data_IF_217201180535
#
_entry.id   IF_217201180535
#
_cell.length_a   1.000
_cell.length_b   1.000
_cell.length_c   1.000
_cell.angle_alpha   90.00
_cell.angle_beta   90.00
_cell.angle_gamma   90.00
#
_symmetry.space_group_name_H-M   'P 1'
#
loop_
_entity.id
_entity.type
_entity.pdbx_description
1 polymer ?
#
# COMPACT_ATOMS: atom_id res chain seq x y z
N UNK A 1 19.77 5.95 35.64
CA UNK A 1 19.52 5.16 34.94
C UNK A 1 20.27 3.48 34.76
N UNK A 2 19.53 2.44 34.96
CA UNK A 2 19.87 1.17 34.88
C UNK A 2 20.90 0.53 33.96
N UNK A 3 21.36 -0.26 34.06
CA UNK A 3 22.22 -0.50 32.77
C UNK A 3 21.70 -1.32 31.92
N UNK A 4 20.52 -1.93 31.92
CA UNK A 4 19.56 -2.80 31.04
C UNK A 4 18.60 -1.30 30.17
N UNK A 5 18.63 -0.68 30.74
CA UNK A 5 17.89 1.17 30.28
C UNK A 5 18.43 0.99 29.05
N UNK A 6 19.82 1.10 28.95
CA UNK A 6 20.81 1.79 27.85
C UNK A 6 21.01 1.04 26.82
N UNK A 7 20.78 -0.33 27.06
CA UNK A 7 20.37 -1.66 25.94
C UNK A 7 19.10 -1.73 24.93
N UNK A 8 18.55 -1.21 25.55
CA UNK A 8 16.61 -1.03 24.99
C UNK A 8 17.22 -0.29 23.47
N UNK A 9 16.40 -1.13 22.53
CA UNK A 9 16.41 -0.19 21.14
C UNK A 9 14.83 0.30 20.90
N UNK A 10 15.88 1.87 21.19
CA UNK A 10 14.57 3.18 20.88
C UNK A 10 14.59 3.51 19.85
N UNK A 11 12.93 3.56 19.07
CA UNK A 11 12.59 3.87 17.73
C UNK A 11 11.37 4.95 17.93
N UNK A 12 10.91 5.52 16.56
CA UNK A 12 9.97 6.20 16.63
C UNK A 12 8.69 5.50 16.14
N UNK A 13 8.02 5.05 16.89
CA UNK A 13 7.08 4.08 15.65
C UNK A 13 6.37 4.49 14.78
N UNK A 14 5.72 4.25 13.48
CA UNK A 14 4.49 4.31 13.18
C UNK A 14 3.69 5.14 13.21
N UNK A 15 2.92 5.95 13.23
CA UNK A 15 1.37 6.26 14.15
C UNK A 15 0.22 6.35 13.12
N UNK A 16 -0.42 5.08 13.46
CA UNK A 16 -1.46 4.83 12.19
C UNK A 16 -2.74 5.78 11.91
N UNK A 17 -3.88 5.57 10.99
CA UNK A 17 -4.82 6.19 10.66
C UNK A 17 -5.81 6.03 12.21
N UNK A 18 -6.46 7.15 11.99
CA UNK A 18 -7.55 7.29 13.21
C UNK A 18 -8.66 5.91 13.27
N UNK A 19 -8.46 5.27 14.05
CA UNK A 19 -10.15 4.16 14.11
C UNK A 19 -10.84 4.73 14.68
N UNK A 20 -11.96 5.42 14.03
CA UNK A 20 -13.43 5.90 14.86
C UNK A 20 -14.15 4.63 15.21
N UNK A 21 -14.78 4.90 16.67
CA UNK A 21 -15.21 3.79 17.55
C UNK A 21 -16.58 4.45 17.58
N UNK A 22 -17.30 5.41 16.45
CA UNK A 22 -18.42 6.04 16.69
C UNK A 22 -19.60 5.25 15.75
N UNK A 23 -20.96 5.38 15.83
CA UNK A 23 -21.64 4.36 14.77
C UNK A 23 -22.07 5.52 14.03
N UNK A 24 -22.31 4.86 12.67
CA UNK A 24 -22.92 6.12 11.46
C UNK A 24 -21.28 6.65 10.63
N UNK A 25 -20.27 5.99 10.88
CA UNK A 25 -18.96 6.82 10.22
C UNK A 25 -19.12 6.59 9.00
N UNK A 26 -18.63 7.54 8.16
CA UNK A 26 -18.23 7.66 6.70
C UNK A 26 -16.76 7.20 7.03
N UNK A 27 -15.90 6.35 6.65
CA UNK A 27 -14.45 6.08 6.94
C UNK A 27 -13.72 6.21 5.39
N UNK A 28 -13.21 7.38 5.61
CA UNK A 28 -12.80 7.36 3.96
C UNK A 28 -10.95 8.04 4.46
N UNK A 29 -10.34 7.27 5.54
CA UNK A 29 -9.06 7.88 5.93
C UNK A 29 -8.40 7.21 5.73
N UNK A 30 -8.39 5.47 5.41
CA UNK A 30 -7.64 4.48 5.54
C UNK A 30 -6.98 3.70 3.98
N UNK A 31 -7.93 4.25 3.17
CA UNK A 31 -7.44 3.24 1.85
C UNK A 31 -8.26 1.78 1.64
N UNK A 32 -9.12 1.53 2.78
CA UNK A 32 -9.87 0.60 2.60
C UNK A 32 -10.69 0.16 1.52
N UNK A 33 -11.13 -0.99 1.45
CA UNK A 33 -11.72 -1.42 -0.18
C UNK A 33 -13.48 -0.98 0.66
N UNK A 34 -14.17 -0.27 -0.30
CA UNK A 34 -15.77 -0.20 0.44
C UNK A 34 -16.48 -1.21 0.39
N UNK A 35 -16.44 -2.24 -0.67
CA UNK A 35 -16.84 -3.57 -0.91
C UNK A 35 -16.10 -4.68 0.32
N UNK A 36 -17.36 -5.49 0.30
CA UNK A 36 -16.74 -6.72 1.00
C UNK A 36 -16.17 -7.73 0.24
N UNK A 37 -15.47 -8.59 0.61
CA UNK A 37 -14.23 -9.63 0.02
C UNK A 37 -15.35 -10.52 -0.78
N UNK A 38 -15.04 -11.27 -1.76
CA UNK A 38 -15.45 -12.09 -2.69
C UNK A 38 -16.66 -12.91 -1.82
N UNK A 39 -17.72 -13.44 -2.20
CA UNK A 39 -18.84 -14.41 -1.75
C UNK A 39 -18.16 -15.76 -1.60
N UNK A 40 -17.47 -16.33 -2.40
CA UNK A 40 -16.55 -17.02 -2.34
C UNK A 40 -15.50 -17.59 -0.81
N UNK A 41 -15.42 -16.33 -0.05
CA UNK A 41 -14.40 -16.27 1.03
C UNK A 41 -15.49 -16.88 2.28
N UNK A 42 -16.68 -16.08 1.77
CA UNK A 42 -17.86 -16.72 3.16
C UNK A 42 -18.08 -18.00 3.04
N UNK A 43 -18.10 -18.75 1.81
CA UNK A 43 -18.49 -20.37 1.75
C UNK A 43 -17.03 -21.04 2.18
N UNK A 44 -16.29 -20.14 1.87
CA UNK A 44 -14.58 -21.06 2.86
C UNK A 44 -15.14 -20.76 4.19
N UNK A 45 -15.30 -19.84 4.86
CA UNK A 45 -15.62 -19.44 5.80
C UNK A 45 -16.31 -20.48 6.79
N UNK A 46 -17.59 -21.07 6.10
CA UNK A 46 -18.65 -22.32 6.39
C UNK A 46 -18.17 -23.43 6.13
N UNK A 47 -16.99 -23.38 5.27
CA UNK A 47 -16.76 -25.04 4.97
C UNK A 47 -15.54 -25.67 6.56
N UNK A 48 -14.96 -24.23 7.06
CA UNK A 48 -13.79 -24.12 7.70
C UNK A 48 -14.13 -25.05 9.09
N UNK A 49 -12.96 -26.31 9.24
CA UNK A 49 -13.59 -27.02 10.79
C UNK A 49 -12.47 -26.43 11.63
N UNK A 50 -12.93 -25.96 12.73
CA UNK A 50 -12.65 -24.72 13.81
C UNK A 50 -11.76 -25.62 14.47
N UNK A 51 -12.18 -26.99 14.77
CA UNK A 51 -10.77 -28.36 15.31
C UNK A 51 -9.67 -28.00 14.65
N UNK A 52 -9.50 -27.56 13.09
CA UNK A 52 -7.85 -27.95 12.53
C UNK A 52 -7.25 -26.79 13.01
N UNK A 53 -7.86 -25.23 14.02
CA UNK A 53 -7.34 -24.51 14.51
C UNK A 53 -6.19 -24.43 15.25
N UNK A 54 -5.95 -26.08 16.24
CA UNK A 54 -4.97 -26.34 16.55
C UNK A 54 -4.07 -26.99 16.29
N UNK A 55 -3.73 -27.27 14.83
CA UNK A 55 -2.50 -27.66 14.06
C UNK A 55 -1.84 -25.96 13.88
N UNK A 56 -0.77 -26.51 13.68
CA UNK A 56 0.37 -25.20 12.71
C UNK A 56 -0.33 -25.06 11.22
N UNK A 57 -0.45 -24.02 10.46
CA UNK A 57 -0.32 -23.69 9.33
C UNK A 57 0.71 -24.28 8.32
N UNK A 58 0.43 -24.40 7.26
CA UNK A 58 1.61 -24.67 6.32
C UNK A 58 2.57 -23.57 6.17
N UNK A 59 4.16 -24.17 6.79
CA UNK A 59 5.05 -22.91 6.76
C UNK A 59 5.32 -22.64 5.47
N UNK A 60 5.41 -22.63 4.27
CA UNK A 60 5.69 -22.15 3.46
C UNK A 60 4.40 -21.70 2.58
N UNK A 61 3.44 -21.79 2.85
CA UNK A 61 1.81 -20.86 1.86
C UNK A 61 1.97 -22.01 1.09
N UNK A 62 2.13 -23.10 0.80
CA UNK A 62 2.33 -23.50 -0.52
C UNK A 62 1.15 -23.05 -1.67
N UNK A 63 0.04 -23.68 -0.85
CA UNK A 63 -1.15 -23.67 -1.92
C UNK A 63 -1.33 -22.01 -2.08
N UNK A 64 -1.17 -20.88 -1.42
CA UNK A 64 -1.92 -19.65 -1.98
C UNK A 64 -0.54 -19.01 -2.32
N UNK A 65 0.54 -19.47 -2.40
CA UNK A 65 1.95 -19.51 -3.34
C UNK A 65 1.56 -19.90 -4.84
N UNK A 66 1.21 -20.77 -5.06
CA UNK A 66 0.82 -20.96 -5.98
C UNK A 66 -0.30 -20.94 -7.06
N UNK A 67 -1.77 -20.34 -6.09
CA UNK A 67 -2.83 -19.09 -6.45
C UNK A 67 -2.26 -18.62 -7.06
N UNK A 68 -1.10 -17.82 -6.39
CA UNK A 68 -0.32 -16.33 -7.00
C UNK A 68 -0.12 -16.44 -8.27
N UNK A 69 0.89 -17.08 -7.84
CA UNK A 69 1.86 -17.64 -9.32
C UNK A 69 1.22 -17.96 -9.98
N UNK A 70 0.09 -18.87 -10.40
CA UNK A 70 -0.90 -19.08 -11.99
C UNK A 70 -1.77 -17.97 -12.32
N UNK A 71 -2.64 -17.06 -11.01
CA UNK A 71 -3.47 -16.28 -11.34
C UNK A 71 -2.64 -15.15 -12.02
N UNK A 72 -1.41 -14.87 -11.84
CA UNK A 72 -0.44 -13.78 -12.32
C UNK A 72 0.40 -14.33 -13.79
N UNK A 73 0.54 -15.74 -13.98
CA UNK A 73 1.43 -16.60 -14.89
C UNK A 73 2.73 -16.42 -14.45
N UNK A 74 3.25 -16.48 -13.33
CA UNK A 74 4.46 -16.73 -12.71
C UNK A 74 4.86 -17.88 -12.55
N UNK A 75 5.96 -18.36 -11.61
CA UNK A 75 6.98 -19.71 -11.23
C UNK A 75 6.87 -19.28 -9.67
N UNK A 76 6.05 -20.87 -9.06
CA UNK A 76 5.57 -20.61 -7.56
C UNK A 76 7.14 -19.99 -6.56
N UNK A 77 8.06 -20.62 -7.38
CA UNK A 77 9.60 -19.68 -6.49
C UNK A 77 10.37 -18.19 -7.10
N UNK A 78 8.86 -17.59 -7.62
CA UNK A 78 9.15 -16.07 -7.46
C UNK A 78 7.71 -15.39 -7.15
N UNK A 79 7.38 -16.41 -5.49
CA UNK A 79 6.65 -15.56 -5.36
C UNK A 79 6.19 -15.92 -3.89
N UNK A 80 6.92 -14.78 -2.89
CA UNK A 80 6.82 -14.56 -1.38
C UNK A 80 5.51 -14.14 -1.10
N UNK A 81 5.33 -15.12 0.27
CA UNK A 81 3.65 -14.36 1.03
C UNK A 81 4.12 -14.04 2.54
N UNK A 82 3.64 -12.79 2.71
CA UNK A 82 3.59 -12.43 4.22
C UNK A 82 2.58 -11.93 4.84
N UNK A 83 2.35 -11.41 5.96
CA UNK A 83 1.63 -10.82 6.59
C UNK A 83 1.11 -9.51 6.97
N UNK A 84 0.70 -9.14 5.44
CA UNK A 84 0.42 -7.90 4.60
C UNK A 84 1.62 -7.39 4.08
N UNK A 85 1.60 -6.60 3.11
CA UNK A 85 2.62 -5.69 2.76
C UNK A 85 3.67 -5.04 3.54
N UNK A 86 3.04 -5.35 4.87
CA UNK A 86 3.91 -4.35 5.63
C UNK A 86 5.08 -4.81 6.10
N UNK A 87 4.71 -6.12 5.81
CA UNK A 87 5.61 -7.56 6.98
C UNK A 87 6.71 -8.01 5.76
N UNK A 88 6.05 -7.91 4.29
CA UNK A 88 6.63 -8.21 3.04
C UNK A 88 8.14 -7.01 2.93
N UNK A 89 7.83 -5.73 2.64
CA UNK A 89 8.56 -4.61 2.84
C UNK A 89 9.75 -5.02 4.00
N UNK A 90 8.97 -4.96 5.27
CA UNK A 90 10.00 -5.11 6.71
C UNK A 90 11.00 -6.05 6.25
N UNK A 91 10.75 -7.36 5.53
CA UNK A 91 11.49 -8.45 5.24
C UNK A 91 12.69 -8.11 4.03
N UNK A 92 12.23 -7.51 2.70
CA UNK A 92 13.17 -6.56 2.03
C UNK A 92 13.47 -5.84 2.68
N UNK A 93 13.16 -5.09 3.52
CA UNK A 93 14.67 -4.15 3.87
C UNK A 93 16.01 -5.09 4.43
N UNK A 94 14.58 -5.60 5.84
CA UNK A 94 16.02 -6.59 6.46
C UNK A 94 17.19 -7.25 5.88
N UNK A 95 16.40 -8.15 4.97
CA UNK A 95 17.45 -9.32 3.85
C UNK A 95 18.42 -8.24 2.64
N UNK A 96 17.98 -7.10 2.35
CA UNK A 96 18.58 -6.63 1.11
C UNK A 96 19.37 -5.49 1.49
N UNK A 97 18.83 -5.04 2.17
CA UNK A 97 19.91 -3.62 3.10
C UNK A 97 20.58 -3.34 3.73
N UNK A 98 21.50 -4.56 3.25
CA UNK A 98 22.60 -4.16 4.58
C UNK A 98 24.08 -3.89 4.32
N UNK A 99 24.18 -3.18 3.58
CA UNK A 99 25.35 -1.96 2.99
C UNK A 99 25.45 -1.10 3.87
N UNK A 100 26.91 -0.02 3.50
CA UNK A 100 26.80 1.07 4.46
C UNK A 100 26.39 2.10 3.22
N UNK A 101 25.94 1.90 2.27
CA UNK A 101 25.46 3.04 1.34
C UNK A 101 23.99 3.45 1.52
N UNK A 102 23.61 5.05 1.55
CA UNK A 102 22.13 4.71 2.23
C UNK A 102 21.12 4.38 0.92
N UNK A 103 20.24 3.67 1.05
CA UNK A 103 19.10 3.68 0.39
C UNK A 103 17.96 4.68 -0.29
N UNK A 104 17.56 4.76 -1.14
CA UNK A 104 17.01 6.15 -1.81
C UNK A 104 15.14 5.74 -2.07
N UNK A 105 14.54 6.44 -1.12
CA UNK A 105 12.99 6.78 -1.81
C UNK A 105 12.49 8.06 -1.61
N UNK A 106 11.24 8.45 -1.89
CA UNK A 106 10.73 9.31 -2.06
C UNK A 106 10.45 10.07 -0.65
N UNK A 107 10.61 11.36 -0.37
CA UNK A 107 10.35 11.87 0.91
C UNK A 107 9.20 12.23 1.10
N UNK A 108 8.04 12.30 0.34
CA UNK A 108 6.86 12.46 0.22
C UNK A 108 5.88 10.70 0.02
N UNK A 109 6.33 9.79 0.94
CA UNK A 109 5.77 8.88 0.33
C UNK A 109 5.59 7.74 1.66
N UNK A 110 5.14 6.60 1.16
CA UNK A 110 4.91 5.92 2.41
C UNK A 110 5.58 5.80 3.82
N UNK A 111 5.49 6.58 5.25
CA UNK A 111 6.26 6.86 5.92
C UNK A 111 6.77 5.63 6.83
N UNK A 112 6.15 4.23 6.18
CA UNK A 112 7.55 3.26 7.10
C UNK A 112 8.56 2.93 6.56
N UNK A 113 9.02 3.26 5.34
CA UNK A 113 10.02 3.09 4.83
C UNK A 113 11.53 4.00 5.61
N UNK A 114 11.31 5.06 6.41
CA UNK A 114 12.16 5.67 7.16
C UNK A 114 12.30 4.78 8.89
N UNK A 115 10.48 3.96 8.95
CA UNK A 115 10.56 3.50 9.91
C UNK A 115 11.33 1.83 10.45
N UNK A 116 11.50 1.44 8.69
CA UNK A 116 12.07 -0.10 9.16
C UNK A 116 14.07 0.65 8.74
N UNK A 117 13.85 1.86 7.80
CA UNK A 117 15.28 2.04 7.90
C UNK A 117 16.06 2.45 9.56
N UNK A 118 15.32 3.23 10.00
CA UNK A 118 16.02 3.75 11.74
C UNK A 118 15.65 1.59 12.59
N UNK A 119 14.73 1.30 12.55
CA UNK A 119 14.21 0.11 12.83
C UNK A 119 15.55 -1.12 12.53
N UNK A 120 16.21 -1.55 11.41
CA UNK A 120 17.29 -2.20 10.86
C UNK A 120 18.47 -1.26 11.00
N UNK A 121 18.66 0.08 11.45
CA UNK A 121 19.98 0.98 11.09
C UNK A 121 20.52 0.98 9.59
N UNK A 122 19.52 1.01 8.63
CA UNK A 122 20.00 1.33 7.52
C UNK A 122 19.83 3.08 6.83
N UNK A 123 21.01 3.38 6.95
CA UNK A 123 21.57 4.59 6.06
C UNK A 123 20.16 4.76 5.29
N UNK A 124 19.59 5.86 5.07
CA UNK A 124 18.79 6.28 4.10
C UNK A 124 19.11 7.99 3.49
N UNK A 125 18.47 7.79 2.71
CA UNK A 125 18.24 9.44 1.77
C UNK A 125 16.38 9.54 1.01
N UNK A 126 16.57 10.81 1.34
CA UNK A 126 14.86 11.14 1.02
C UNK A 126 14.97 11.93 -0.46
N UNK A 127 14.97 11.32 -1.57
CA UNK A 127 14.32 12.05 -2.65
C UNK A 127 13.42 13.17 -2.84
N UNK A 128 14.03 14.46 -3.46
CA UNK A 128 12.43 15.21 -3.28
C UNK A 128 11.48 14.89 -4.31
N UNK A 129 10.47 14.94 -4.49
CA UNK A 129 9.48 14.92 -5.46
C UNK A 129 9.79 16.29 -6.38
N UNK A 130 8.85 16.35 -7.61
CA UNK A 130 8.94 17.60 -8.14
C UNK A 130 7.90 18.42 -7.75
N UNK A 131 7.53 19.67 -8.03
CA UNK A 131 6.41 20.69 -7.33
C UNK A 131 5.42 20.11 -8.02
N UNK A 132 5.06 19.34 -9.12
CA UNK A 132 3.78 18.51 -9.57
C UNK A 132 3.66 17.10 -8.27
N UNK A 133 4.77 16.46 -7.67
CA UNK A 133 4.72 15.75 -6.72
C UNK A 133 5.13 14.40 -7.69
N UNK A 134 5.35 14.29 -8.56
CA UNK A 134 5.98 13.64 -9.44
C UNK A 134 7.20 12.96 -9.16
N UNK A 135 7.23 11.50 -8.86
CA UNK A 135 9.27 10.57 -8.49
C UNK A 135 10.08 11.05 -9.60
N UNK A 136 11.61 12.05 -9.59
CA UNK A 136 12.30 12.37 -11.03
C UNK A 136 13.10 11.23 -10.75
N UNK A 137 13.07 10.26 -12.14
CA UNK A 137 14.13 8.68 -12.20
C UNK A 137 16.07 9.50 -11.78
N UNK A 138 15.99 10.41 -12.19
CA UNK A 138 17.69 10.39 -12.17
C UNK A 138 17.93 11.01 -11.06
N UNK A 139 17.46 11.05 -9.98
CA UNK A 139 17.37 11.84 -8.46
C UNK A 139 17.74 9.84 -7.98
N UNK A 140 17.48 8.73 -8.68
CA UNK A 140 18.39 7.23 -8.04
C UNK A 140 19.05 6.84 -8.99
N UNK A 141 19.65 7.75 -9.52
CA UNK A 141 20.39 7.04 -10.75
C UNK A 141 22.38 7.16 -10.19
N UNK A 142 22.25 7.81 -8.81
CA UNK A 142 23.40 7.43 -8.13
C UNK A 142 23.42 6.45 -7.23
N UNK A 143 24.84 6.29 -6.99
CA UNK A 143 25.42 5.09 -6.09
C UNK A 143 24.95 5.06 -4.94
N UNK A 144 24.23 3.86 -4.35
CA UNK A 144 23.23 3.55 -3.66
C UNK A 144 23.54 1.98 -2.79
N UNK A 145 22.83 1.87 -1.39
CA UNK A 145 22.15 0.45 -1.04
C UNK A 145 21.12 -0.16 -1.40
N UNK A 146 19.73 0.40 -2.40
CA UNK A 146 18.98 -0.30 -2.90
C UNK A 146 18.05 0.89 -2.89
N UNK A 147 16.69 0.72 -3.98
CA UNK A 147 15.87 1.88 -4.40
C UNK A 147 14.28 1.43 -3.74
N UNK A 148 13.67 1.97 -2.84
CA UNK A 148 12.49 1.73 -2.88
C UNK A 148 11.24 2.51 -3.24
N UNK A 149 10.19 2.56 -3.75
CA UNK A 149 9.38 3.45 -4.40
C UNK A 149 7.82 3.16 -4.61
N UNK A 150 6.77 3.65 -4.01
CA UNK A 150 5.66 3.12 -4.33
C UNK A 150 4.89 3.38 -5.28
N UNK A 151 4.21 2.61 -6.08
CA UNK A 151 3.55 3.34 -7.34
C UNK A 151 2.30 2.39 -7.97
N UNK A 152 1.01 2.94 -7.84
CA UNK A 152 1.09 4.73 -7.35
C UNK A 152 1.33 4.51 -6.02
N UNK A 153 2.26 6.10 -5.96
CA UNK A 153 2.63 7.05 -4.75
C UNK A 153 1.71 7.34 -3.67
N UNK A 154 2.15 6.52 -2.83
CA UNK A 154 0.82 6.90 -1.52
C UNK A 154 1.30 8.59 -0.61
N UNK A 155 1.02 9.35 -0.28
CA UNK A 155 -0.57 10.23 -0.62
C UNK A 155 -0.59 10.70 -1.47
N UNK A 156 0.52 10.78 -2.42
CA UNK A 156 -0.16 11.94 -4.08
C UNK A 156 -1.16 11.01 -4.82
N UNK A 157 -1.18 9.94 -4.79
CA UNK A 157 -1.76 8.73 -5.94
C UNK A 157 -1.10 8.75 -7.46
N UNK A 158 -0.12 9.75 -7.49
CA UNK A 158 0.71 9.72 -8.85
C UNK A 158 1.05 7.91 -9.12
N UNK A 159 0.55 7.74 -10.56
CA UNK A 159 1.49 6.61 -11.05
C UNK A 159 2.50 7.08 -12.15
N UNK A 160 3.92 6.24 -11.71
CA UNK A 160 4.70 6.99 -12.63
C UNK A 160 4.77 5.54 -13.79
N UNK A 161 4.87 6.17 -15.28
CA UNK A 161 4.97 5.19 -16.38
C UNK A 161 5.87 3.93 -16.25
N UNK A 162 5.93 2.66 -17.21
CA UNK A 162 6.54 1.73 -16.71
C UNK A 162 7.97 2.06 -17.70
N UNK A 163 7.96 2.84 -18.50
CA UNK A 163 9.03 3.40 -19.16
C UNK A 163 10.03 3.76 -18.55
N UNK A 164 9.42 4.71 -17.33
CA UNK A 164 10.12 5.13 -15.97
C UNK A 164 10.86 4.34 -15.25
N UNK A 165 9.93 3.55 -14.28
CA UNK A 165 10.44 2.64 -13.52
C UNK A 165 11.57 1.81 -14.35
N UNK A 166 11.55 1.16 -15.51
CA UNK A 166 12.25 0.69 -16.11
C UNK A 166 13.38 1.37 -16.03
N UNK A 167 13.72 2.65 -15.99
CA UNK A 167 14.60 3.29 -16.06
C UNK A 167 15.53 3.34 -15.00
N UNK A 168 14.90 3.72 -13.58
CA UNK A 168 15.58 3.71 -12.62
C UNK A 168 16.05 2.23 -12.31
N UNK A 169 14.92 0.85 -12.48
CA UNK A 169 15.86 0.02 -12.52
C UNK A 169 17.38 -0.33 -13.61
N UNK A 170 17.18 -0.33 -14.62
CA UNK A 170 18.47 -0.17 -15.74
C UNK A 170 19.58 0.47 -14.64
N UNK A 171 19.63 1.77 -14.14
CA UNK A 171 20.40 2.49 -13.54
C UNK A 171 21.01 1.64 -12.01
N UNK A 172 20.46 0.77 -11.83
CA UNK A 172 20.58 0.32 -10.58
C UNK A 172 20.67 -1.04 -10.29
N UNK A 173 21.20 -1.45 -11.37
CA UNK A 173 21.54 -2.95 -11.38
C UNK A 173 22.20 -3.89 -10.39
N UNK A 174 23.72 -3.21 -9.63
CA UNK A 174 23.92 -3.51 -8.69
C UNK A 174 23.72 -3.88 -7.27
N UNK A 175 22.18 -3.46 -6.97
CA UNK A 175 21.44 -3.07 -6.07
C UNK A 175 19.98 -3.45 -6.14
N UNK A 176 19.49 -4.38 -4.95
CA UNK A 176 17.51 -4.54 -5.29
C UNK A 176 17.02 -3.17 -5.39
N UNK A 177 16.01 -3.39 -6.54
CA UNK A 177 14.84 -2.46 -6.88
C UNK A 177 13.55 -2.56 -6.25
N UNK A 178 12.80 -2.26 -5.31
CA UNK A 178 11.59 -2.98 -4.94
C UNK A 178 9.94 -1.41 -5.60
N UNK A 179 9.69 -2.02 -6.23
CA UNK A 179 8.01 -1.39 -6.54
C UNK A 179 6.88 -1.86 -5.60
N UNK A 180 6.51 -0.56 -4.86
CA UNK A 180 5.85 -1.42 -3.89
C UNK A 180 4.35 -0.45 -4.61
N UNK A 181 3.76 -1.57 -4.68
CA UNK A 181 2.66 -1.71 -5.84
C UNK A 181 1.16 -1.68 -5.15
N UNK A 182 0.75 -1.31 -4.15
CA UNK A 182 -0.23 -1.33 -3.02
C UNK A 182 -1.91 -1.28 -3.59
N UNK A 183 -1.46 -0.05 -5.11
CA UNK A 183 -2.57 0.63 -5.43
C UNK A 183 -2.52 0.44 -6.70
N UNK A 184 -2.00 -0.80 -7.20
CA UNK A 184 -1.50 -0.73 -8.98
C UNK A 184 -2.83 -1.35 -9.44
N UNK A 185 -3.60 -2.18 -8.95
CA UNK A 185 -5.47 -2.28 -9.29
C UNK A 185 -6.21 -1.79 -9.98
N UNK A 186 -5.82 -0.09 -9.48
CA UNK A 186 -6.83 0.93 -9.67
C UNK A 186 -6.54 1.63 -10.77
N UNK A 187 -5.93 1.38 -11.44
CA UNK A 187 -5.33 2.13 -13.22
C UNK A 187 -3.96 2.19 -13.60
N UNK A 188 -3.16 1.25 -12.62
CA UNK A 188 -1.85 1.65 -13.33
C UNK A 188 -1.16 -0.07 -14.07
N UNK A 189 -0.28 0.44 -14.71
CA UNK A 189 0.36 -1.14 -15.15
C UNK A 189 1.77 -1.74 -14.30
N UNK A 190 1.53 -2.44 -14.06
CA UNK A 190 2.17 -3.12 -13.30
C UNK A 190 3.25 -3.22 -13.79
N UNK A 191 4.81 -3.45 -12.74
CA UNK A 191 5.79 -3.68 -13.04
C UNK A 191 6.71 -4.96 -13.18
N UNK A 192 5.45 -6.27 -12.76
CA UNK A 192 5.51 -7.43 -12.83
C UNK A 192 5.93 -7.96 -14.11
N UNK A 193 5.74 -7.24 -15.38
CA UNK A 193 6.57 -7.61 -16.60
C UNK A 193 8.03 -7.82 -16.83
N UNK A 194 8.68 -6.56 -15.94
CA UNK A 194 10.23 -6.80 -15.58
C UNK A 194 10.45 -7.43 -14.88
N UNK A 195 9.91 -7.80 -13.71
CA UNK A 195 11.00 -9.05 -13.24
C UNK A 195 11.35 -10.47 -14.06
N UNK A 196 10.79 -11.02 -14.96
CA UNK A 196 11.33 -12.02 -16.00
C UNK A 196 12.55 -11.14 -16.68
N UNK A 197 12.64 -9.70 -16.75
CA UNK A 197 13.69 -8.93 -17.36
C UNK A 197 15.10 -8.51 -16.78
N UNK A 198 14.75 -8.47 -15.22
CA UNK A 198 15.78 -8.12 -14.46
C UNK A 198 15.91 -8.60 -13.40
N UNK A 199 16.97 -8.77 -13.11
CA UNK A 199 17.19 -10.31 -11.48
C UNK A 199 17.13 -9.40 -10.29
N UNK A 200 17.25 -8.27 -10.05
CA UNK A 200 17.36 -7.14 -9.06
C UNK A 200 15.94 -6.37 -8.98
N UNK A 201 15.02 -7.04 -9.25
CA UNK A 201 13.33 -6.27 -8.97
C UNK A 201 12.53 -7.17 -8.38
N UNK A 202 11.99 -6.49 -7.08
CA UNK A 202 10.72 -6.79 -6.13
C UNK A 202 9.32 -5.99 -6.38
N UNK A 203 8.17 -6.53 -7.36
CA UNK A 203 7.36 -5.99 -7.25
C UNK A 203 6.61 -6.54 -6.04
N UNK A 204 6.03 -5.18 -4.75
CA UNK A 204 5.25 -5.77 -3.86
C UNK A 204 4.08 -5.59 -3.78
N UNK A 205 2.98 -6.67 -3.60
CA UNK A 205 1.56 -5.95 -3.47
C UNK A 205 0.83 -6.25 -2.06
N UNK A 206 -0.65 -6.32 -2.40
CA UNK A 206 -1.42 -6.61 -0.84
C UNK A 206 -2.79 -6.91 -1.41
N UNK A 207 -3.67 -7.46 -0.65
CA UNK A 207 -4.80 -8.04 -0.82
C UNK A 207 -5.67 -6.92 0.21
N UNK A 208 -4.89 -5.95 1.13
CA UNK A 208 -5.82 -5.02 1.95
C UNK A 208 -6.76 -3.82 1.05
N UNK A 209 -6.01 -3.23 -0.17
CA UNK A 209 -6.71 -2.22 -1.12
C UNK A 209 -7.71 -3.07 -2.31
N UNK A 210 -7.65 -3.87 -2.96
CA UNK A 210 -8.40 -3.83 -4.27
C UNK A 210 -9.06 -5.57 -3.99
N UNK A 211 -8.12 -6.39 -3.01
CA UNK A 211 -9.16 -7.56 -2.55
C UNK A 211 -10.12 -7.44 -1.51
N UNK A 212 -10.31 -6.63 -1.04
CA UNK A 212 -11.02 -6.03 0.37
C UNK A 212 -10.43 -6.78 1.52
N UNK A 213 -9.79 -7.18 1.76
CA UNK A 213 -9.20 -8.13 2.85
C UNK A 213 -8.42 -7.41 4.13
N UNK A 214 -7.93 -6.15 4.14
CA UNK A 214 -6.94 -5.60 4.59
C UNK A 214 -7.21 -6.27 6.48
N UNK A 215 -8.36 -6.71 6.64
CA UNK A 215 -8.56 -7.25 7.81
C UNK A 215 -7.54 -8.86 8.37
N UNK A 216 -7.45 -9.72 6.87
CA UNK A 216 -7.11 -10.80 6.47
C UNK A 216 -5.14 -10.90 7.11
N UNK A 217 -4.82 -9.46 6.88
CA UNK A 217 -2.78 -9.93 6.75
C UNK A 217 -2.65 -10.21 5.44
N UNK A 218 -2.54 -10.14 4.18
CA UNK A 218 -2.27 -10.96 3.02
C UNK A 218 -1.33 -10.13 2.37
N UNK A 219 -0.33 -10.03 2.25
CA UNK A 219 0.80 -9.34 1.03
C UNK A 219 1.68 -10.12 0.63
N UNK A 220 2.15 -9.95 -0.47
CA UNK A 220 3.20 -11.17 -1.26
C UNK A 220 3.84 -10.23 -2.59
N UNK A 221 5.21 -10.63 -3.00
CA UNK A 221 5.90 -9.97 -4.31
C UNK A 221 6.35 -10.96 -4.99
N UNK A 222 6.72 -10.22 -6.30
CA UNK A 222 7.45 -11.14 -7.47
C UNK A 222 8.84 -10.89 -7.32
N UNK A 223 9.88 -11.89 -7.69
CA UNK A 223 10.97 -11.52 -7.77
C UNK A 223 11.52 -12.50 -8.60
N UNK A 224 13.00 -12.27 -8.90
CA UNK A 224 13.91 -13.42 -9.40
C UNK A 224 14.30 -14.64 -8.01
N UNK A 225 14.24 -15.61 -8.87
CA UNK A 225 13.86 -16.79 -8.49
C UNK A 225 15.19 -16.93 -6.56
N UNK A 226 16.33 -16.73 -6.71
CA UNK A 226 17.23 -16.22 -5.67
C UNK A 226 17.06 -15.11 -4.47
N UNK A 227 16.58 -14.15 -5.11
CA UNK A 227 15.37 -13.48 -4.08
C UNK A 227 14.56 -13.37 -2.88
N UNK A 228 13.69 -14.50 -4.29
CA UNK A 228 12.36 -15.07 -2.97
C UNK A 228 13.15 -16.01 -2.52
N UNK A 229 14.12 -16.72 -2.85
CA UNK A 229 14.73 -17.73 -1.87
C UNK A 229 15.18 -17.04 -0.70
N UNK A 230 16.37 -16.08 -0.52
CA UNK A 230 16.68 -15.24 0.39
C UNK A 230 15.74 -14.73 1.22
N UNK A 231 15.08 -14.18 0.92
CA UNK A 231 13.39 -14.26 1.87
C UNK A 231 13.02 -14.98 2.62
N UNK A 232 12.26 -15.91 1.88
CA UNK A 232 12.07 -17.40 2.76
C UNK A 232 13.04 -17.79 3.62
N UNK A 233 14.77 -17.94 3.47
CA UNK A 233 15.95 -18.20 4.83
C UNK A 233 16.06 -17.39 5.50
N UNK A 234 15.64 -16.15 5.37
CA UNK A 234 14.94 -14.53 6.86
C UNK A 234 14.13 -15.20 7.30
N UNK A 235 12.83 -15.38 6.04
CA UNK A 235 11.25 -15.63 7.21
C UNK A 235 11.37 -16.37 8.06
N UNK A 236 12.36 -17.62 7.49
CA UNK A 236 12.44 -19.01 8.29
C UNK A 236 13.21 -18.75 10.04
N UNK A 237 14.21 -18.08 9.67
CA UNK A 237 14.93 -17.44 10.44
C UNK A 237 14.42 -16.27 11.59
N UNK A 238 13.28 -15.99 11.35
CA UNK A 238 12.75 -14.83 12.14
C UNK A 238 11.23 -15.44 12.89
N UNK A 239 10.39 -15.70 11.82
CA UNK A 239 9.55 -16.57 12.00
C UNK A 239 8.78 -17.30 10.98
N UNK A 240 8.62 -18.85 11.03
CA UNK A 240 8.24 -19.75 10.02
C UNK A 240 6.56 -20.05 9.64
N UNK A 241 6.20 -19.73 11.00
CA UNK A 241 4.60 -19.98 10.91
C UNK A 241 4.17 -18.46 11.02
N UNK A 242 4.69 -17.44 10.02
CA UNK A 242 3.70 -16.18 9.92
C UNK A 242 2.14 -15.88 9.60
N UNK A 243 1.92 -16.67 8.69
CA UNK A 243 0.56 -17.25 8.04
C UNK A 243 -0.43 -18.06 8.89
N UNK A 244 -1.37 -17.54 8.85
CA UNK A 244 -2.89 -18.11 9.35
C UNK A 244 -3.65 -18.98 8.67
N UNK A 245 -4.08 -20.38 9.12
CA UNK A 245 -4.95 -21.04 8.18
C UNK A 245 -5.97 -20.24 7.63
N UNK A 246 -6.87 -19.31 7.94
CA UNK A 246 -7.96 -18.58 7.72
C UNK A 246 -7.61 -17.87 6.50
N UNK A 247 -6.10 -16.63 7.04
CA UNK A 247 -5.62 -15.64 5.67
C UNK A 247 -5.25 -16.65 4.34
N UNK A 248 -4.64 -18.30 4.68
CA UNK A 248 -4.09 -18.86 3.45
C UNK A 248 -5.42 -18.96 2.45
N UNK A 249 -6.67 -19.73 3.47
CA UNK A 249 -7.74 -20.49 2.78
C UNK A 249 -8.70 -19.20 1.72
N UNK A 250 -8.71 -18.22 2.51
CA UNK A 250 -10.02 -16.89 2.38
C UNK A 250 -8.76 -16.24 1.18
N UNK A 251 -7.58 -16.18 1.02
CA UNK A 251 -6.62 -16.09 0.32
C UNK A 251 -6.91 -16.48 -1.03
N UNK A 252 -7.10 -17.95 -1.14
CA UNK A 252 -7.16 -18.53 -2.01
C UNK A 252 -8.03 -18.20 -3.28
N UNK A 253 -9.22 -18.48 -2.17
CA UNK A 253 -10.55 -17.82 -2.80
C UNK A 253 -10.96 -16.70 -3.29
N UNK A 254 -10.29 -15.61 -2.60
CA UNK A 254 -10.11 -13.92 -3.48
C UNK A 254 -9.05 -14.27 -4.64
N UNK A 255 -8.42 -15.03 -5.03
CA UNK A 255 -7.45 -14.90 -5.72
C UNK A 255 -8.26 -15.48 -7.09
N UNK A 256 -8.88 -16.55 -6.62
CA UNK A 256 -9.74 -17.11 -8.01
C UNK A 256 -10.83 -17.08 -8.31
N UNK A 257 -11.25 -15.88 -7.94
CA UNK A 257 -12.77 -15.18 -7.92
C UNK A 257 -12.39 -13.85 -8.82
N UNK A 258 -11.59 -13.78 -10.13
CA UNK A 258 -11.30 -12.86 -10.84
C UNK A 258 -12.32 -11.93 -11.17
N UNK A 259 -13.43 -12.37 -11.57
CA UNK A 259 -14.66 -11.48 -12.10
C UNK A 259 -15.23 -10.70 -10.81
N UNK A 260 -15.54 -11.35 -9.94
CA UNK A 260 -15.84 -10.07 -8.64
C UNK A 260 -14.95 -9.32 -7.95
N UNK A 261 -13.80 -9.47 -8.21
CA UNK A 261 -12.25 -8.68 -8.28
C UNK A 261 -12.33 -7.47 -9.13
N UNK A 262 -12.11 -7.30 -10.72
CA UNK A 262 -12.39 -6.90 -11.34
C UNK A 262 -14.13 -6.05 -11.66
N UNK A 263 -14.92 -6.66 -11.17
CA UNK A 263 -16.14 -6.10 -10.65
C UNK A 263 -15.98 -4.77 -9.81
N UNK A 264 -15.55 -5.09 -8.45
CA UNK A 264 -15.68 -4.54 -7.38
C UNK A 264 -14.12 -3.30 -7.65
N UNK A 265 -13.35 -3.39 -8.30
CA UNK A 265 -11.95 -2.03 -9.01
C UNK A 265 -12.85 -1.82 -9.89
N UNK A 266 -13.43 -2.17 -10.66
CA UNK A 266 -14.52 -1.00 -11.54
C UNK A 266 -15.05 -0.19 -10.99
N UNK A 267 -15.72 -0.63 -9.64
CA UNK A 267 -17.16 0.02 -9.49
C UNK A 267 -16.00 1.47 -8.75
N UNK A 268 -14.95 1.25 -7.61
CA UNK A 268 -14.21 1.99 -7.16
C UNK A 268 -13.73 3.22 -8.39
N UNK A 269 -13.06 2.87 -9.60
CA UNK A 269 -12.64 3.50 -10.36
C UNK A 269 -13.50 4.75 -11.32
N UNK A 270 -14.77 4.09 -11.55
CA UNK A 270 -15.63 4.72 -11.71
C UNK A 270 -16.18 6.22 -10.93
N UNK A 271 -16.27 5.59 -9.05
CA UNK A 271 -16.50 6.38 -8.57
C UNK A 271 -15.75 7.06 -8.38
N UNK A 272 -14.10 7.05 -8.40
CA UNK A 272 -13.04 8.02 -8.55
C UNK A 272 -13.40 9.20 -9.66
N UNK A 273 -13.67 8.35 -10.96
CA UNK A 273 -13.01 9.24 -11.87
C UNK A 273 -14.77 10.46 -11.81
N UNK A 274 -16.06 10.22 -11.05
CA UNK A 274 -16.88 10.78 -10.84
C UNK A 274 -16.43 11.85 -9.43
N UNK A 275 -15.72 11.61 -8.66
CA UNK A 275 -15.57 11.80 -7.47
C UNK A 275 -14.42 13.65 -7.61
N UNK A 276 -13.47 12.95 -8.86
CA UNK A 276 -12.66 13.91 -9.53
C UNK A 276 -13.37 15.15 -9.80
N UNK A 277 -15.12 14.77 -10.74
CA UNK A 277 -15.28 15.94 -11.21
C UNK A 277 -16.34 16.60 -10.28
N UNK A 278 -16.87 16.16 -9.54
CA UNK A 278 -17.52 16.58 -8.03
C UNK A 278 -16.66 17.72 -7.00
N UNK A 279 -15.32 16.94 -6.67
CA UNK A 279 -14.46 17.84 -6.20
C UNK A 279 -13.87 19.02 -6.90
N UNK A 280 -13.47 19.10 -8.38
CA UNK A 280 -13.22 20.00 -9.22
C UNK A 280 -14.78 21.47 -9.12
N UNK A 281 -15.38 20.71 -9.09
CA UNK A 281 -16.45 21.49 -9.53
C UNK A 281 -17.07 22.19 -7.80
N UNK A 282 -16.67 21.80 -6.51
CA UNK A 282 -16.30 22.22 -5.48
C UNK A 282 -15.10 22.84 -4.99
N UNK A 283 -14.23 23.06 -5.89
CA UNK A 283 -13.09 24.07 -5.91
C UNK A 283 -12.09 23.64 -5.81
N UNK A 284 -11.89 22.32 -5.47
CA UNK A 284 -10.58 21.46 -4.95
C UNK A 284 -10.02 21.35 -5.96
N UNK A 285 -8.29 21.20 -6.16
CA UNK A 285 -7.51 20.21 -7.15
C UNK A 285 -6.47 19.77 -6.84
N UNK A 286 -6.44 18.38 -7.31
CA UNK A 286 -5.70 17.20 -7.50
C UNK A 286 -4.79 16.82 -8.15
N UNK A 287 -3.53 16.10 -8.46
CA UNK A 287 -3.07 15.45 -9.21
C UNK A 287 -4.13 14.01 -9.44
N UNK A 288 -3.71 13.83 -10.74
CA UNK A 288 -4.25 12.65 -11.19
C UNK A 288 -3.80 11.33 -10.78
N UNK A 289 -5.19 10.90 -10.16
CA UNK A 289 -5.36 9.64 -9.42
C UNK A 289 -5.30 8.55 -9.81
N UNK A 290 -4.01 7.24 -9.36
CA UNK A 290 -4.52 5.96 -10.42
C UNK A 290 -4.86 5.29 -8.84
N UNK A 291 -4.96 5.62 -7.66
CA UNK A 291 -5.01 4.89 -6.80
C UNK A 291 -6.68 4.43 -6.01
N UNK A 292 -6.86 3.83 -5.28
CA UNK A 292 -8.50 4.11 -4.64
C UNK A 292 -8.19 5.35 -3.64
N UNK A 293 -8.07 6.59 -3.81
CA UNK A 293 -8.13 7.76 -2.99
C UNK A 293 -7.46 8.99 -3.75
N UNK A 294 -8.23 9.91 -3.48
CA UNK A 294 -7.77 11.36 -4.03
C UNK A 294 -6.83 12.35 -2.69
N UNK A 295 -5.60 12.51 -3.32
CA UNK A 295 -5.29 13.83 -2.69
C UNK A 295 -5.69 15.33 -3.01
N UNK A 296 -6.14 16.00 -2.34
CA UNK A 296 -6.42 16.92 -2.73
C UNK A 296 -6.84 18.17 -1.72
N UNK A 297 -6.34 19.39 -2.00
CA UNK A 297 -6.82 20.57 -1.72
C UNK A 297 -7.78 21.64 -2.09
N UNK A 298 -7.75 22.45 -1.51
CA UNK A 298 -9.24 23.59 -1.69
C UNK A 298 -8.64 24.98 -1.70
N UNK A 299 -8.96 25.51 -3.21
CA UNK A 299 -8.45 26.53 -3.41
C UNK A 299 -8.57 28.20 -1.73
N UNK A 300 -9.69 28.13 -0.87
CA UNK A 300 -9.46 29.07 -0.07
C UNK A 300 -9.79 28.77 0.97
N UNK A 301 -10.01 27.23 1.61
CA UNK A 301 -10.48 26.85 2.30
C UNK A 301 -8.81 25.81 3.36
N UNK A 302 -8.19 26.11 4.44
CA UNK A 302 -7.38 25.03 4.70
C UNK A 302 -7.83 23.95 4.88
N UNK A 303 -6.97 22.69 4.52
CA UNK A 303 -7.26 21.05 4.76
C UNK A 303 -7.14 21.17 5.77
N UNK A 304 -6.62 21.49 7.00
CA UNK A 304 -6.85 21.27 8.37
C UNK A 304 -8.53 21.72 8.61
N UNK A 305 -8.86 22.66 8.61
CA UNK A 305 -10.09 23.70 8.62
C UNK A 305 -10.98 21.95 8.11
N UNK A 306 -10.89 21.71 6.72
CA UNK A 306 -11.77 21.03 6.19
C UNK A 306 -11.83 19.57 7.19
N UNK A 307 -10.66 18.97 7.75
CA UNK A 307 -10.45 17.89 8.23
C UNK A 307 -11.35 18.16 9.88
N UNK A 308 -11.06 18.90 10.70
CA UNK A 308 -11.44 19.35 11.77
C UNK A 308 -13.73 19.44 11.44
N UNK A 309 -13.94 20.01 10.27
CA UNK A 309 -15.44 20.40 10.16
C UNK A 309 -15.80 19.21 9.59
N UNK A 310 -15.32 17.82 8.82
CA UNK A 310 -15.90 16.50 7.95
C UNK A 310 -15.71 15.81 9.43
N UNK A 311 -14.42 15.64 10.61
CA UNK A 311 -14.63 15.04 11.77
C UNK A 311 -16.21 15.03 12.83
N UNK A 312 -16.63 16.66 12.71
CA UNK A 312 -17.76 16.80 13.43
C UNK A 312 -19.02 16.50 12.91
N UNK A 313 -19.08 16.03 11.91
CA UNK A 313 -19.71 15.50 10.83
C UNK A 313 -19.90 13.87 10.97
N UNK A 314 -18.84 13.38 11.51
CA UNK A 314 -18.59 11.61 11.82
C UNK A 314 -18.51 11.42 10.19
N UNK A 315 -17.75 12.04 9.19
CA UNK A 315 -16.48 11.87 8.25
C UNK A 315 -15.07 11.93 8.10
N UNK A 316 -14.37 10.70 8.00
CA UNK A 316 -13.47 10.86 8.18
C UNK A 316 -12.34 10.79 7.40
N UNK A 317 -11.38 11.56 6.77
CA UNK A 317 -10.43 11.55 5.52
C UNK A 317 -8.82 11.75 5.91
N UNK A 318 -8.10 11.47 6.08
CA UNK A 318 -6.21 11.34 6.21
C UNK A 318 -6.24 12.87 6.10
N UNK A 319 -6.19 13.66 7.32
CA UNK A 319 -5.24 15.04 7.17
C UNK A 319 -3.11 14.82 7.51
N UNK A 320 -2.36 15.22 6.80
CA UNK A 320 -0.80 15.23 7.24
C UNK A 320 -0.44 16.57 7.81
N UNK A 321 0.08 16.69 9.11
CA UNK A 321 0.94 17.59 9.71
C UNK A 321 2.14 17.76 9.27
N UNK A 322 2.17 17.90 7.97
CA UNK A 322 3.74 17.42 7.34
C UNK A 322 4.37 18.93 6.52
N UNK A 323 5.47 19.41 6.65
CA UNK A 323 5.72 20.18 5.32
C UNK A 323 5.55 19.90 3.81
N UNK A 324 5.00 20.67 3.28
CA UNK A 324 4.90 20.76 1.65
C UNK A 324 2.73 20.13 1.69
N UNK A 325 2.91 19.17 2.81
CA UNK A 325 1.85 18.26 2.46
C UNK A 325 0.65 18.77 3.33
N UNK A 326 0.64 20.05 4.20
CA UNK A 326 0.04 20.25 5.24
C UNK A 326 -1.17 21.13 4.53
N UNK A 327 -1.53 21.21 3.68
CA UNK A 327 -2.81 21.92 3.04
C UNK A 327 -3.12 20.72 1.87
N UNK A 328 -3.09 19.96 1.95
CA UNK A 328 -3.67 18.58 1.41
C UNK A 328 -4.60 17.51 2.26
N UNK A 329 -5.92 17.18 2.10
CA UNK A 329 -6.17 16.11 2.57
C UNK A 329 -6.44 14.58 1.74
N UNK A 330 -6.15 13.46 2.17
CA UNK A 330 -6.28 12.43 1.19
C UNK A 330 -7.62 11.75 1.76
N UNK A 331 -8.43 11.91 0.77
CA UNK A 331 -9.52 10.98 0.71
C UNK A 331 -9.74 10.03 0.25
N UNK A 332 -10.11 8.19 0.77
CA UNK A 332 -10.59 7.21 0.02
C UNK A 332 -11.85 7.16 -0.57
N UNK A 333 -11.84 6.05 -1.61
CA UNK A 333 -13.02 6.20 -2.73
C UNK A 333 -13.96 5.36 -2.03
N UNK A 334 -14.94 6.30 -1.22
CA UNK A 334 -16.10 5.23 -0.99
C UNK A 334 -17.04 4.23 -1.68
N UNK A 335 -18.25 4.37 -1.42
CA UNK A 335 -19.54 3.59 -2.00
C UNK A 335 -20.15 5.56 -2.67
N UNK A 336 -20.83 5.08 -3.82
CA UNK A 336 -21.06 6.46 -4.39
C UNK A 336 -22.28 7.17 -2.96
N UNK A 337 -22.92 5.96 -1.81
CA UNK A 337 -23.63 6.97 -0.72
C UNK A 337 -22.74 7.38 0.26
N UNK A 338 -21.33 7.40 0.41
CA UNK A 338 -20.77 7.45 1.05
C UNK A 338 -20.26 8.82 0.99
N UNK A 339 -19.85 8.65 -0.97
CA UNK A 339 -19.04 9.58 -1.15
C UNK A 339 -20.10 11.48 -1.71
N UNK A 340 -21.22 11.22 -1.59
CA UNK A 340 -22.95 11.93 -1.64
C UNK A 340 -22.52 12.31 -0.04
N UNK A 341 -22.77 11.61 0.50
CA UNK A 341 -22.48 12.07 2.47
C UNK A 341 -20.91 13.61 2.08
N UNK A 342 -20.34 13.26 1.66
CA UNK A 342 -18.82 13.44 1.59
C UNK A 342 -18.91 14.65 0.70
N UNK A 343 -19.53 15.08 -0.18
CA UNK A 343 -19.88 16.27 -0.96
C UNK A 343 -21.05 17.36 -0.31
N UNK A 344 -22.08 16.68 0.12
CA UNK A 344 -23.06 17.45 0.98
C UNK A 344 -22.04 18.34 2.12
N UNK A 345 -21.34 17.21 2.80
CA UNK A 345 -20.72 18.08 3.84
C UNK A 345 -19.89 18.81 2.93
N UNK A 346 -18.81 18.97 2.23
CA UNK A 346 -18.10 19.93 1.56
C UNK A 346 -18.95 21.24 0.76
N UNK A 347 -19.91 20.67 0.98
CA UNK A 347 -20.42 21.85 0.04
C UNK A 347 -20.58 23.01 1.21
N UNK A 348 -21.48 22.48 2.24
CA UNK A 348 -21.68 23.38 3.61
C UNK A 348 -19.94 23.96 3.83
N UNK A 349 -19.39 23.45 4.54
CA UNK A 349 -17.53 24.02 4.61
C UNK A 349 -17.15 24.35 4.15
N UNK A 350 -17.26 24.63 2.32
CA UNK A 350 -16.67 25.67 1.25
C UNK A 350 -17.51 26.82 0.94
N UNK A 351 -18.80 27.00 1.70
CA UNK A 351 -20.01 27.90 1.23
C UNK A 351 -20.64 27.63 -0.06
N UNK A 352 -20.53 26.97 -0.88
CA UNK A 352 -21.06 26.77 -1.94
C UNK A 352 -22.27 25.81 -1.93
N UNK A 353 -23.18 25.84 -0.96
CA UNK A 353 -24.83 25.96 -0.84
C UNK A 353 -25.20 26.63 -2.02
N UNK A 354 -25.84 26.04 -2.81
CA UNK A 354 -27.07 26.28 -3.68
C UNK A 354 -28.23 26.87 -3.25
#
# INVERSE_FOLDING_TARGET
MKTWEKNIRRVEPYVPGEQPKVKDVVKLNTNENPYPPTPKVHEAAERMNISDLRLYPDPEVTDLVHAIAAYYGMNDNQVFVGVGSDDVLSMCFLTFFNSDKPILFPNISYSFYSVWADLYRIPYEKQPLDKDFNIIPEDYYKGNGGVVFPNPNAPTALYMELDKVEDIIKHNQDVVVIVDEAYIDFGGKSAMELVNKYENVLVVQTFSKSRSMAGMRIGYCFGNPELIKALNDVKFSFNSYTMNRTSISYGIESVNDKEYFEECVGKIVKTRENAKERLSQLGFSFPDSKANFIFATHKSVPAKEIFEKLKEKNIFVRYFNQPLIDNYLRITIGTDEQMEKLYAALEEITGQVK
#
